data_IF_626272557904
#
_entry.id   IF_626272557904
#
_cell.length_a   1.000
_cell.length_b   1.000
_cell.length_c   1.000
_cell.angle_alpha   90.00
_cell.angle_beta   90.00
_cell.angle_gamma   90.00
#
_symmetry.space_group_name_H-M   'P 1'
#
loop_
_entity.id
_entity.type
_entity.pdbx_description
1 polymer ?
#
# COMPACT_ATOMS: atom_id res chain seq x y z
N UNK A 1 -32.88 24.68 -28.51
CA UNK A 1 -31.73 23.90 -27.49
C UNK A 1 -32.17 22.47 -27.59
N UNK A 2 -31.16 22.11 -28.19
CA UNK A 2 -31.05 20.20 -28.67
C UNK A 2 -30.48 20.35 -27.30
N UNK A 3 -30.67 18.99 -26.65
CA UNK A 3 -29.63 18.39 -25.44
C UNK A 3 -28.97 17.49 -26.17
N UNK A 4 -27.34 18.18 -25.72
CA UNK A 4 -26.19 17.35 -26.20
C UNK A 4 -26.02 16.32 -25.36
N UNK A 5 -26.15 15.23 -25.58
CA UNK A 5 -26.07 14.22 -24.96
C UNK A 5 -24.09 14.28 -24.58
N UNK A 6 -23.91 13.90 -23.25
CA UNK A 6 -22.69 13.29 -23.07
C UNK A 6 -21.76 11.87 -23.85
N UNK A 7 -20.69 12.86 -24.38
CA UNK A 7 -20.80 11.39 -25.77
C UNK A 7 -19.92 10.47 -24.87
N UNK A 8 -19.37 10.43 -23.88
CA UNK A 8 -18.98 9.74 -22.67
C UNK A 8 -20.53 8.41 -22.01
N UNK A 9 -21.52 9.00 -22.24
CA UNK A 9 -22.71 7.99 -22.00
C UNK A 9 -23.08 6.98 -23.43
N UNK A 10 -22.73 7.57 -23.91
CA UNK A 10 -22.99 6.17 -25.75
C UNK A 10 -22.05 5.66 -25.94
N UNK A 11 -20.86 5.99 -25.18
CA UNK A 11 -19.65 4.99 -25.65
C UNK A 11 -20.16 4.10 -24.57
N UNK A 12 -20.48 4.25 -23.49
CA UNK A 12 -20.40 3.32 -22.34
C UNK A 12 -21.82 2.40 -22.14
N UNK A 13 -22.66 2.68 -23.04
CA UNK A 13 -23.55 2.48 -23.80
C UNK A 13 -23.55 1.05 -25.05
N UNK A 14 -22.80 1.63 -25.65
CA UNK A 14 -21.77 0.90 -26.65
C UNK A 14 -20.83 -0.24 -26.01
N UNK A 15 -20.21 -0.40 -25.35
CA UNK A 15 -19.00 -0.47 -24.45
C UNK A 15 -20.27 -2.17 -23.52
N UNK A 16 -20.90 -1.56 -23.26
CA UNK A 16 -22.29 -2.71 -22.60
C UNK A 16 -22.82 -3.62 -23.27
N UNK A 17 -23.53 -2.84 -24.71
CA UNK A 17 -24.12 -3.41 -25.58
C UNK A 17 -22.78 -4.43 -26.45
N UNK A 18 -21.77 -4.23 -26.86
CA UNK A 18 -20.95 -5.34 -27.48
C UNK A 18 -21.08 -5.97 -25.80
N UNK A 19 -20.85 -5.20 -24.76
CA UNK A 19 -20.73 -7.29 -23.87
C UNK A 19 -21.89 -8.17 -23.20
N UNK A 20 -22.68 -7.50 -23.75
CA UNK A 20 -24.20 -8.27 -23.70
C UNK A 20 -24.58 -9.09 -24.94
N UNK A 21 -24.00 -8.67 -26.45
CA UNK A 21 -23.62 -9.22 -27.51
C UNK A 21 -23.07 -10.45 -27.21
N UNK A 22 -22.10 -10.46 -26.95
CA UNK A 22 -20.68 -11.02 -27.11
C UNK A 22 -21.15 -12.14 -26.23
N UNK A 23 -22.25 -11.80 -24.71
CA UNK A 23 -22.46 -13.03 -24.08
C UNK A 23 -23.44 -13.68 -24.73
N UNK A 24 -24.51 -13.07 -25.86
CA UNK A 24 -25.24 -13.67 -26.27
C UNK A 24 -24.86 -14.47 -27.48
N UNK A 25 -23.49 -14.31 -28.08
CA UNK A 25 -23.45 -14.96 -29.14
C UNK A 25 -22.44 -16.01 -28.93
N UNK A 26 -21.91 -16.34 -27.48
CA UNK A 26 -21.18 -16.94 -26.78
C UNK A 26 -22.12 -18.23 -26.38
N UNK A 27 -23.55 -17.83 -25.49
CA UNK A 27 -24.68 -18.86 -25.45
C UNK A 27 -25.08 -19.24 -26.89
N UNK A 28 -25.56 -18.42 -27.78
CA UNK A 28 -25.91 -19.20 -29.00
C UNK A 28 -25.06 -20.55 -29.28
N UNK A 29 -23.48 -19.75 -29.60
CA UNK A 29 -22.71 -20.82 -29.81
C UNK A 29 -22.08 -22.06 -28.82
N UNK A 30 -23.01 -22.02 -27.92
CA UNK A 30 -22.71 -23.10 -26.81
C UNK A 30 -20.99 -23.14 -26.35
N UNK A 31 -20.70 -21.86 -25.98
CA UNK A 31 -19.46 -21.58 -25.44
C UNK A 31 -19.38 -21.60 -23.96
N UNK A 32 -19.06 -22.26 -23.01
CA UNK A 32 -18.76 -21.94 -21.47
C UNK A 32 -18.36 -20.63 -21.54
N UNK A 33 -18.80 -19.98 -20.58
CA UNK A 33 -18.47 -18.42 -20.01
C UNK A 33 -17.60 -18.87 -18.97
N UNK A 34 -17.14 -19.80 -18.06
CA UNK A 34 -16.52 -19.63 -16.64
C UNK A 34 -15.88 -21.35 -16.47
N UNK A 35 -16.24 -22.00 -17.51
CA UNK A 35 -15.53 -23.50 -17.39
C UNK A 35 -14.26 -23.36 -17.35
N UNK A 36 -13.06 -24.55 -17.23
CA UNK A 36 -12.09 -24.80 -17.37
C UNK A 36 -11.24 -24.55 -18.94
N UNK A 37 -12.28 -24.19 -19.69
CA UNK A 37 -11.57 -23.16 -20.47
C UNK A 37 -12.25 -22.16 -21.33
N UNK A 38 -13.38 -21.60 -20.47
CA UNK A 38 -14.35 -20.61 -21.02
C UNK A 38 -13.65 -19.68 -21.44
N UNK A 39 -14.62 -18.78 -21.84
CA UNK A 39 -14.46 -17.33 -22.89
C UNK A 39 -13.70 -16.20 -21.81
N UNK A 40 -13.78 -16.11 -20.27
CA UNK A 40 -13.53 -15.68 -19.53
C UNK A 40 -11.84 -15.52 -19.41
N UNK A 41 -11.61 -16.96 -19.69
CA UNK A 41 -10.28 -17.61 -18.99
C UNK A 41 -9.40 -17.20 -20.90
N UNK A 42 -10.09 -17.38 -21.94
CA UNK A 42 -9.17 -17.08 -23.12
C UNK A 42 -9.38 -15.56 -23.55
N UNK A 43 -10.28 -14.80 -22.93
CA UNK A 43 -10.20 -12.78 -22.54
C UNK A 43 -8.93 -12.75 -21.85
N UNK A 44 -8.50 -13.09 -20.82
CA UNK A 44 -7.83 -13.20 -19.65
C UNK A 44 -6.08 -13.46 -20.35
N UNK A 45 -6.44 -14.15 -21.29
CA UNK A 45 -4.81 -14.77 -21.17
C UNK A 45 -4.78 -13.93 -22.88
N UNK A 46 -6.12 -13.20 -23.99
CA UNK A 46 -5.35 -12.51 -24.72
C UNK A 46 -4.96 -11.24 -24.34
N UNK A 47 -5.56 -10.82 -23.15
CA UNK A 47 -4.96 -9.63 -22.78
C UNK A 47 -3.53 -9.28 -22.55
N UNK A 48 -3.30 -10.49 -21.62
CA UNK A 48 -1.68 -10.38 -20.65
C UNK A 48 -0.92 -10.80 -22.02
N UNK A 49 -1.45 -11.22 -23.10
CA UNK A 49 -0.32 -11.87 -24.29
C UNK A 49 -0.14 -10.52 -24.98
N UNK A 50 -0.90 -9.79 -24.60
CA UNK A 50 -1.31 -8.41 -26.10
C UNK A 50 -0.35 -7.19 -24.90
N UNK A 51 -0.50 -7.41 -23.99
CA UNK A 51 0.27 -6.52 -22.88
C UNK A 51 1.53 -6.86 -23.00
N UNK A 52 2.38 -8.58 -22.98
CA UNK A 52 3.85 -8.10 -22.87
C UNK A 52 4.38 -8.55 -24.68
N UNK A 53 3.49 -8.58 -25.33
CA UNK A 53 3.99 -8.51 -26.78
C UNK A 53 4.05 -6.76 -26.82
N UNK A 54 3.28 -6.04 -26.26
CA UNK A 54 3.24 -4.28 -26.43
C UNK A 54 4.91 -4.43 -25.53
N UNK A 55 4.99 -4.69 -24.17
CA UNK A 55 5.88 -4.58 -23.52
C UNK A 55 7.36 -4.87 -24.53
N UNK A 56 7.51 -5.63 -25.23
CA UNK A 56 8.70 -6.12 -25.90
C UNK A 56 8.61 -5.60 -27.26
N UNK A 57 7.75 -5.29 -27.62
CA UNK A 57 7.83 -4.32 -29.05
C UNK A 57 8.32 -2.52 -28.28
N UNK A 58 8.14 -2.33 -27.20
CA UNK A 58 8.92 -1.09 -26.77
C UNK A 58 10.24 -1.26 -26.33
N UNK A 59 10.54 -2.76 -25.51
CA UNK A 59 11.78 -3.14 -25.44
C UNK A 59 12.80 -3.22 -26.27
N UNK A 60 12.36 -3.73 -27.59
CA UNK A 60 13.14 -3.69 -28.73
C UNK A 60 13.27 -2.57 -29.80
N UNK A 61 12.49 -1.16 -29.46
CA UNK A 61 11.92 -0.21 -29.63
C UNK A 61 11.44 -0.75 -31.51
N UNK A 62 11.06 -1.66 -32.03
CA UNK A 62 10.21 -1.88 -32.88
C UNK A 62 8.84 -3.04 -32.44
N UNK A 63 8.41 -2.95 -33.39
CA UNK A 63 7.18 -3.77 -33.98
C UNK A 63 7.66 -5.02 -34.69
N UNK A 64 6.96 -6.42 -34.14
CA UNK A 64 6.93 -8.04 -34.54
C UNK A 64 7.16 -8.15 -35.62
N UNK A 65 8.33 -8.76 -36.32
CA UNK A 65 8.49 -8.82 -38.35
C UNK A 65 9.16 -7.25 -38.63
N UNK A 66 9.00 -6.20 -37.81
CA UNK A 66 9.60 -5.05 -38.66
C UNK A 66 11.35 -5.17 -38.54
N UNK A 67 12.03 -4.70 -39.71
CA UNK A 67 13.53 -4.47 -38.88
C UNK A 67 13.77 -3.55 -38.51
N UNK A 68 15.28 -3.35 -37.55
CA UNK A 68 15.97 -2.63 -37.41
C UNK A 68 15.95 -1.26 -38.21
N UNK A 69 15.58 0.09 -37.78
CA UNK A 69 16.09 1.39 -39.37
C UNK A 69 17.36 0.92 -39.81
N UNK A 70 18.80 0.86 -39.12
CA UNK A 70 19.88 0.45 -39.73
C UNK A 70 20.46 -0.97 -40.33
N UNK A 71 19.21 -1.42 -40.64
CA UNK A 71 19.40 -2.79 -40.81
C UNK A 71 19.92 -3.95 -40.24
N UNK A 72 20.82 -3.77 -38.70
CA UNK A 72 21.14 -4.67 -37.61
C UNK A 72 20.63 -4.28 -36.54
N UNK A 73 19.69 -5.30 -35.85
CA UNK A 73 19.56 -5.43 -34.67
C UNK A 73 20.10 -6.05 -33.59
N UNK A 74 20.78 -5.31 -32.80
CA UNK A 74 21.50 -6.21 -31.76
C UNK A 74 20.21 -7.38 -30.75
N UNK A 75 19.55 -7.21 -30.65
CA UNK A 75 18.61 -7.81 -29.68
C UNK A 75 17.17 -8.39 -30.83
N UNK A 76 16.88 -9.34 -30.78
CA UNK A 76 15.98 -10.28 -31.68
C UNK A 76 14.95 -10.75 -30.93
N UNK A 77 13.53 -10.98 -31.16
CA UNK A 77 12.60 -11.66 -30.84
C UNK A 77 13.23 -12.93 -31.09
N UNK A 78 12.90 -14.15 -29.97
CA UNK A 78 13.19 -15.51 -29.98
C UNK A 78 12.26 -16.32 -29.72
N UNK A 79 10.59 -16.08 -30.26
CA UNK A 79 9.82 -17.09 -29.58
C UNK A 79 8.95 -16.82 -28.25
N UNK A 80 8.29 -17.50 -27.84
CA UNK A 80 7.56 -17.74 -26.83
C UNK A 80 7.98 -18.46 -25.73
N UNK A 81 7.68 -18.80 -24.39
CA UNK A 81 7.33 -19.53 -23.03
C UNK A 81 6.53 -19.64 -22.70
N UNK A 82 5.93 -20.81 -22.51
CA UNK A 82 4.81 -21.00 -21.35
C UNK A 82 4.71 -20.66 -20.28
N UNK A 83 4.05 -20.02 -19.74
CA UNK A 83 3.79 -19.74 -18.11
C UNK A 83 2.47 -19.81 -17.95
N UNK A 84 2.19 -20.78 -16.76
CA UNK A 84 0.68 -20.61 -16.07
C UNK A 84 0.61 -19.66 -15.01
N UNK A 85 -0.36 -18.51 -15.09
CA UNK A 85 -0.02 -17.90 -14.08
C UNK A 85 -1.72 -17.69 -13.41
N UNK A 86 -1.91 -18.25 -12.25
CA UNK A 86 -3.23 -18.12 -11.18
C UNK A 86 -3.72 -16.33 -10.97
N UNK A 87 -4.61 -16.62 -11.53
CA UNK A 87 -5.63 -15.39 -11.08
C UNK A 87 -6.96 -15.62 -10.93
N UNK A 88 -7.21 -14.63 -9.33
CA UNK A 88 -8.43 -15.20 -8.15
C UNK A 88 -9.67 -14.98 -8.87
N UNK A 89 -10.08 -14.68 -9.92
CA UNK A 89 -11.34 -14.41 -10.80
C UNK A 89 -11.18 -15.45 -11.74
N UNK A 90 -10.32 -16.30 -12.44
CA UNK A 90 -10.58 -17.30 -13.40
C UNK A 90 -9.71 -18.61 -13.34
N UNK A 91 -8.89 -18.53 -12.22
CA UNK A 91 -8.49 -19.63 -11.94
C UNK A 91 -6.52 -19.70 -12.98
N UNK A 92 -5.99 -20.79 -13.03
CA UNK A 92 -4.44 -20.99 -13.70
C UNK A 92 -5.29 -21.36 -15.07
N UNK A 93 -4.82 -19.62 -15.71
CA UNK A 93 -4.28 -19.18 -17.19
C UNK A 93 -3.29 -19.38 -17.63
N UNK A 94 -3.14 -20.31 -18.81
CA UNK A 94 -2.04 -20.74 -19.91
C UNK A 94 -1.84 -19.79 -20.78
N UNK A 95 -0.18 -18.87 -20.06
CA UNK A 95 0.02 -17.85 -21.25
C UNK A 95 1.42 -18.25 -21.78
N UNK A 96 1.18 -17.18 -23.17
CA UNK A 96 2.95 -17.45 -23.96
C UNK A 96 3.63 -15.97 -23.30
N UNK A 97 4.81 -16.27 -22.99
CA UNK A 97 5.35 -15.18 -22.96
C UNK A 97 6.58 -14.58 -23.73
N UNK A 98 6.71 -13.93 -24.47
CA UNK A 98 7.32 -13.64 -24.99
C UNK A 98 8.58 -13.19 -24.89
N UNK A 99 9.83 -13.88 -25.66
CA UNK A 99 11.46 -13.61 -25.53
C UNK A 99 12.38 -12.86 -26.48
N UNK A 100 13.21 -12.47 -25.64
CA UNK A 100 14.00 -11.59 -26.70
C UNK A 100 15.44 -12.88 -26.75
N UNK A 101 16.47 -12.32 -27.69
CA UNK A 101 17.60 -13.11 -27.97
C UNK A 101 18.14 -13.72 -26.83
N UNK A 102 19.01 -12.45 -26.26
CA UNK A 102 20.02 -11.48 -25.36
C UNK A 102 19.15 -12.21 -23.90
N UNK A 103 18.11 -12.41 -23.64
CA UNK A 103 17.15 -12.79 -22.40
C UNK A 103 17.52 -11.44 -21.05
N UNK A 104 17.37 -10.28 -21.92
CA UNK A 104 17.44 -9.26 -21.12
C UNK A 104 16.01 -8.65 -21.02
N UNK A 105 15.09 -9.20 -21.69
CA UNK A 105 13.91 -8.15 -21.50
C UNK A 105 13.35 -8.44 -19.92
N UNK A 106 13.35 -7.60 -19.18
CA UNK A 106 12.15 -7.68 -17.85
C UNK A 106 10.63 -7.26 -17.82
N UNK A 107 9.80 -8.01 -18.37
CA UNK A 107 8.54 -7.35 -18.03
C UNK A 107 7.95 -7.28 -16.85
N UNK A 108 7.04 -6.46 -16.66
CA UNK A 108 6.17 -6.16 -15.95
C UNK A 108 4.81 -6.24 -15.45
N UNK A 109 4.19 -6.47 -16.41
CA UNK A 109 2.54 -6.95 -16.50
C UNK A 109 2.94 -8.39 -15.93
N UNK A 110 3.92 -9.34 -16.53
CA UNK A 110 3.80 -10.64 -15.82
C UNK A 110 5.46 -10.92 -15.36
N UNK A 111 6.14 -10.76 -14.34
CA UNK A 111 7.34 -10.66 -14.04
C UNK A 111 7.96 -11.93 -14.39
N UNK A 112 9.19 -12.29 -14.53
CA UNK A 112 9.75 -12.94 -14.58
C UNK A 112 10.11 -14.51 -13.39
N UNK A 113 9.23 -15.30 -13.22
CA UNK A 113 9.07 -16.61 -12.08
C UNK A 113 7.94 -16.02 -11.79
N UNK A 114 7.08 -14.90 -11.96
CA UNK A 114 5.71 -14.87 -11.32
C UNK A 114 4.37 -15.69 -11.60
N UNK A 115 4.46 -16.29 -10.51
CA UNK A 115 3.01 -17.40 -10.98
C UNK A 115 1.63 -16.87 -10.67
N UNK A 116 1.49 -15.96 -9.22
CA UNK A 116 0.26 -15.59 -9.62
C UNK A 116 0.35 -13.82 -10.03
N UNK A 117 -1.15 -13.50 -10.42
CA UNK A 117 -1.52 -12.19 -10.09
C UNK A 117 -2.12 -12.00 -9.29
N UNK A 118 -1.74 -10.30 -8.61
CA UNK A 118 -2.74 -10.06 -7.59
C UNK A 118 -3.90 -9.63 -8.60
N UNK A 119 -5.12 -10.84 -7.38
CA UNK A 119 -6.11 -10.75 -8.02
C UNK A 119 -6.89 -9.45 -7.81
N UNK A 120 -7.93 -8.97 -8.37
CA UNK A 120 -8.85 -7.92 -8.10
C UNK A 120 -8.87 -7.37 -6.46
N UNK A 121 -9.12 -8.13 -5.85
CA UNK A 121 -9.18 -8.10 -4.15
C UNK A 121 -7.92 -7.01 -4.12
N UNK A 122 -6.77 -7.74 -4.29
CA UNK A 122 -5.26 -7.07 -3.89
C UNK A 122 -5.31 -5.66 -4.39
N UNK A 123 -5.66 -5.35 -6.16
CA UNK A 123 -5.60 -4.40 -6.55
C UNK A 123 -6.07 -3.35 -6.02
N UNK A 124 -7.57 -3.69 -5.50
CA UNK A 124 -8.54 -2.86 -4.82
C UNK A 124 -8.30 -2.15 -3.64
N UNK A 125 -7.74 -3.56 -2.68
CA UNK A 125 -6.77 -3.15 -1.20
C UNK A 125 -5.57 -1.94 -1.72
N UNK A 126 -4.63 -2.07 -2.83
CA UNK A 126 -3.60 -0.98 -3.05
C UNK A 126 -4.02 0.10 -3.22
N UNK A 127 -5.16 0.43 -4.27
CA UNK A 127 -5.73 1.75 -4.52
C UNK A 127 -6.27 2.18 -3.55
N UNK A 128 -7.11 1.39 -2.70
CA UNK A 128 -7.54 1.94 -1.32
C UNK A 128 -6.50 2.94 -0.17
N UNK A 129 -4.98 1.71 -0.10
CA UNK A 129 -4.12 2.34 0.58
C UNK A 129 -3.46 3.60 0.35
N UNK A 130 -3.79 3.63 -1.32
CA UNK A 130 -3.15 4.89 -1.67
C UNK A 130 -4.18 6.13 -1.54
N UNK A 131 -5.42 5.78 -0.74
CA UNK A 131 -6.11 7.01 -0.53
C UNK A 131 -7.48 6.90 -1.38
N UNK A 132 -7.23 6.62 -2.72
CA UNK A 132 -8.47 6.18 -3.65
C UNK A 132 -9.56 6.20 -2.52
N UNK A 133 -11.05 6.81 -3.10
CA UNK A 133 -12.47 6.43 -2.97
C UNK A 133 -12.79 5.16 -3.54
N UNK A 134 -14.07 4.40 -3.13
CA UNK A 134 -14.51 3.69 -3.81
C UNK A 134 -15.22 3.93 -5.15
N UNK A 135 -15.90 5.13 -5.24
CA UNK A 135 -15.64 5.68 -6.74
C UNK A 135 -15.11 5.63 -7.45
N UNK A 136 -13.91 6.30 -7.31
CA UNK A 136 -12.72 6.54 -7.93
C UNK A 136 -11.82 5.10 -8.21
N UNK A 137 -11.97 4.10 -7.53
CA UNK A 137 -11.65 2.56 -7.73
C UNK A 137 -12.16 2.32 -8.50
N UNK A 138 -13.82 2.19 -8.97
CA UNK A 138 -14.68 1.88 -9.62
C UNK A 138 -14.66 2.08 -10.92
N UNK A 139 -14.39 3.58 -11.34
CA UNK A 139 -13.60 4.46 -11.94
C UNK A 139 -12.36 3.84 -12.86
N UNK A 140 -11.61 3.65 -12.28
CA UNK A 140 -10.31 3.57 -12.94
C UNK A 140 -10.36 1.65 -13.00
N UNK A 141 -11.24 0.84 -12.44
CA UNK A 141 -11.20 -0.29 -13.41
C UNK A 141 -11.87 -0.77 -14.57
N UNK A 142 -13.26 0.69 -14.78
CA UNK A 142 -13.73 0.78 -15.69
C UNK A 142 -12.64 1.85 -16.88
N UNK A 143 -11.91 2.40 -16.55
CA UNK A 143 -11.38 3.18 -17.46
C UNK A 143 -9.71 2.64 -18.59
N UNK A 144 -9.34 1.67 -17.05
CA UNK A 144 -8.02 0.78 -17.32
C UNK A 144 -8.06 -0.19 -17.40
N UNK A 145 -9.07 -1.15 -17.44
CA UNK A 145 -9.35 -2.67 -17.96
C UNK A 145 -10.98 -3.46 -18.50
N UNK A 146 -11.89 -1.88 -18.47
CA UNK A 146 -13.09 -2.23 -19.17
C UNK A 146 -13.96 -2.88 -18.01
N UNK A 147 -13.32 -2.61 -16.93
CA UNK A 147 -14.26 -3.93 -16.25
C UNK A 147 -15.05 -2.90 -15.59
N UNK A 148 -16.49 -3.88 -15.38
CA UNK A 148 -17.63 -3.22 -14.17
C UNK A 148 -17.07 -3.49 -12.87
N UNK A 149 -16.21 -2.97 -11.93
CA UNK A 149 -16.32 -3.24 -10.28
C UNK A 149 -17.07 -2.41 -9.95
N UNK A 150 -18.45 -2.62 -9.10
CA UNK A 150 -19.12 -1.43 -8.76
C UNK A 150 -18.65 -0.95 -7.16
N UNK A 151 -18.88 0.43 -7.08
CA UNK A 151 -18.74 0.58 -5.54
C UNK A 151 -18.89 -0.28 -4.71
N UNK A 152 -20.13 -1.05 -4.22
CA UNK A 152 -20.75 -2.08 -3.33
C UNK A 152 -19.01 -3.07 -3.15
N UNK A 153 -19.33 -3.73 -4.49
CA UNK A 153 -17.63 -4.44 -4.60
C UNK A 153 -16.78 -4.24 -4.36
N UNK A 154 -16.35 -3.17 -4.36
CA UNK A 154 -15.28 -2.34 -3.51
C UNK A 154 -15.49 -2.35 -2.21
N UNK A 155 -16.15 -2.29 -1.69
CA UNK A 155 -16.89 -2.01 -0.08
C UNK A 155 -16.62 -3.34 0.13
N UNK A 156 -17.13 -4.12 -0.17
CA UNK A 156 -17.18 -5.92 0.48
C UNK A 156 -15.90 -6.22 0.43
N UNK A 157 -14.71 -5.99 -0.40
CA UNK A 157 -13.49 -6.36 -0.49
C UNK A 157 -12.79 -6.06 0.33
N UNK A 158 -13.11 -4.69 0.67
CA UNK A 158 -12.60 -3.43 1.63
C UNK A 158 -12.73 -4.17 3.17
N UNK A 159 -14.09 -4.49 3.34
CA UNK A 159 -14.66 -4.83 4.84
C UNK A 159 -13.68 -6.41 5.23
N UNK A 160 -13.33 -7.07 4.11
CA UNK A 160 -12.50 -8.37 4.28
C UNK A 160 -11.13 -8.11 5.22
N UNK A 161 -10.70 -7.19 5.26
CA UNK A 161 -9.65 -6.37 6.05
C UNK A 161 -10.06 -5.95 7.50
N UNK A 162 -11.03 -5.60 7.87
CA UNK A 162 -12.12 -5.12 9.11
C UNK A 162 -11.16 -6.38 10.22
N UNK A 163 -11.57 -7.73 9.93
CA UNK A 163 -11.03 -8.68 10.95
C UNK A 163 -9.93 -8.83 10.52
N UNK A 164 -8.64 -9.11 9.41
CA UNK A 164 -7.18 -8.81 9.21
C UNK A 164 -6.55 -7.90 10.33
N UNK A 165 -7.32 -6.67 10.26
CA UNK A 165 -7.28 -5.21 11.13
C UNK A 165 -7.22 -6.04 12.81
N UNK A 166 -8.38 -6.13 12.77
CA UNK A 166 -8.86 -6.64 14.30
C UNK A 166 -7.48 -7.68 14.83
N UNK A 167 -7.33 -8.83 13.96
CA UNK A 167 -6.55 -9.56 14.44
C UNK A 167 -5.12 -9.51 14.51
N UNK A 168 -4.45 -8.32 13.71
CA UNK A 168 -3.00 -7.56 13.66
C UNK A 168 -3.28 -6.49 14.76
N UNK A 169 -4.11 -6.04 15.24
CA UNK A 169 -4.04 -5.42 16.46
C UNK A 169 -4.24 -6.28 17.68
N UNK A 170 -5.12 -7.07 17.55
CA UNK A 170 -4.41 -8.03 18.73
C UNK A 170 -3.45 -9.35 19.01
N UNK A 171 -2.87 -9.41 17.78
CA UNK A 171 -1.10 -10.21 18.03
C UNK A 171 -0.26 -9.83 19.39
N UNK A 172 0.20 -10.99 19.55
CA UNK A 172 1.35 -10.93 20.16
C UNK A 172 2.14 -10.12 20.55
N UNK A 173 2.62 -8.93 20.64
CA UNK A 173 3.82 -8.40 20.28
C UNK A 173 5.19 -8.73 21.24
N UNK A 174 6.44 -8.46 20.89
CA UNK A 174 7.59 -8.83 21.67
C UNK A 174 7.94 -8.39 22.96
N UNK A 175 8.34 -9.10 24.02
CA UNK A 175 8.24 -8.70 25.17
C UNK A 175 9.12 -7.79 25.51
N UNK A 176 10.12 -7.69 24.99
CA UNK A 176 11.27 -6.37 24.83
C UNK A 176 11.04 -5.56 23.65
N UNK A 177 11.28 -3.94 23.45
CA UNK A 177 11.20 -3.37 22.04
C UNK A 177 12.38 -2.17 23.03
N UNK A 178 13.35 -1.78 22.23
CA UNK A 178 14.39 -1.18 22.18
C UNK A 178 14.26 0.52 22.50
N UNK A 179 13.11 1.11 21.67
CA UNK A 179 12.17 1.79 21.61
C UNK A 179 10.73 1.95 21.14
N UNK A 180 9.87 2.38 21.36
CA UNK A 180 8.57 3.19 21.17
C UNK A 180 8.52 4.41 20.79
N UNK A 181 7.96 4.81 19.86
CA UNK A 181 7.35 6.17 19.13
C UNK A 181 6.09 6.46 19.60
N UNK A 182 5.42 7.30 19.69
CA UNK A 182 3.89 7.41 19.56
C UNK A 182 4.13 8.31 18.84
N UNK A 183 2.59 9.02 18.17
CA UNK A 183 2.54 10.64 17.44
C UNK A 183 0.87 10.22 17.35
N UNK A 184 0.27 11.47 16.95
CA UNK A 184 -1.11 11.92 16.60
C UNK A 184 -1.11 12.10 15.21
N UNK A 185 -1.70 11.47 14.29
CA UNK A 185 -2.34 11.99 13.08
C UNK A 185 -3.79 12.63 12.98
N UNK A 186 -4.06 13.89 12.69
CA UNK A 186 -5.37 14.50 12.64
C UNK A 186 -5.83 14.22 11.47
N UNK A 187 -7.15 13.28 11.27
CA UNK A 187 -7.32 12.71 10.08
C UNK A 187 -9.22 13.47 10.23
N UNK A 188 -10.07 14.23 8.98
CA UNK A 188 -11.10 14.87 9.01
C UNK A 188 -11.93 13.17 8.65
N UNK A 189 -12.68 13.51 9.63
CA UNK A 189 -14.14 12.16 9.55
C UNK A 189 -15.13 13.28 9.84
N UNK A 190 -16.26 12.63 8.68
CA UNK A 190 -17.38 13.07 8.91
C UNK A 190 -18.13 11.96 9.89
N UNK A 191 -19.39 12.63 10.57
CA UNK A 191 -20.04 12.03 11.70
C UNK A 191 -21.15 13.18 11.67
N UNK A 192 -22.19 12.59 10.75
CA UNK A 192 -22.96 14.14 10.57
C UNK A 192 -22.30 15.19 9.89
N UNK A 193 -21.52 15.83 10.77
CA UNK A 193 -21.04 16.93 9.96
C UNK A 193 -19.29 16.34 9.97
N UNK A 194 -18.32 17.21 9.34
CA UNK A 194 -17.08 16.81 8.90
C UNK A 194 -16.28 17.69 10.35
N UNK A 195 -15.78 16.60 11.25
CA UNK A 195 -14.84 17.08 12.63
C UNK A 195 -13.28 16.85 12.10
N UNK A 196 -12.41 17.13 12.67
CA UNK A 196 -11.04 16.49 12.99
C UNK A 196 -11.42 15.84 13.77
N UNK A 197 -10.43 14.51 13.89
CA UNK A 197 -10.34 13.36 14.66
C UNK A 197 -8.64 12.67 14.96
N UNK A 198 -8.30 12.50 16.18
CA UNK A 198 -7.30 12.42 16.39
C UNK A 198 -6.80 11.02 15.96
N UNK A 199 -5.81 10.13 15.38
CA UNK A 199 -5.57 8.86 15.35
C UNK A 199 -3.80 8.60 15.82
N UNK A 200 -4.33 8.06 16.90
CA UNK A 200 -3.08 7.56 17.74
C UNK A 200 -1.68 6.61 16.79
N UNK A 201 -0.87 6.62 16.61
CA UNK A 201 0.07 5.26 15.71
C UNK A 201 1.20 4.99 16.93
N UNK A 202 1.44 3.79 17.28
CA UNK A 202 2.73 3.32 18.22
C UNK A 202 3.45 2.38 17.10
N UNK A 203 5.13 2.79 16.91
CA UNK A 203 6.28 2.31 16.32
C UNK A 203 6.91 1.61 17.24
N UNK A 204 7.07 0.52 17.08
CA UNK A 204 8.45 -0.57 18.05
C UNK A 204 9.25 -0.77 17.07
N UNK A 205 10.32 -0.27 17.90
CA UNK A 205 12.06 -0.92 17.37
C UNK A 205 12.09 -2.11 18.11
N UNK A 206 12.47 -3.26 17.42
CA UNK A 206 12.72 -4.56 18.14
C UNK A 206 13.90 -4.72 18.01
N UNK A 207 14.62 -5.70 19.04
CA UNK A 207 16.20 -5.44 19.12
C UNK A 207 16.75 -6.26 18.10
N UNK A 208 16.49 -6.53 16.74
CA UNK A 208 17.22 -6.45 15.91
C UNK A 208 17.17 -5.15 14.70
N UNK A 209 16.79 -4.21 15.34
CA UNK A 209 16.40 -2.86 14.85
C UNK A 209 15.49 -2.55 13.75
N UNK A 210 14.60 -3.77 13.60
CA UNK A 210 13.42 -3.68 12.78
C UNK A 210 12.37 -2.44 13.42
N UNK A 211 11.74 -2.29 12.32
CA UNK A 211 10.39 -1.79 12.71
C UNK A 211 9.22 -2.50 12.79
N UNK A 212 8.43 -2.06 13.64
CA UNK A 212 7.36 -2.88 14.12
C UNK A 212 6.20 -1.68 14.16
N UNK A 213 4.43 -2.10 14.12
CA UNK A 213 3.51 -0.54 14.10
C UNK A 213 3.04 -1.82 15.11
N UNK A 214 2.82 -1.26 16.03
CA UNK A 214 2.15 -1.51 17.13
C UNK A 214 0.61 -1.64 17.65
N UNK A 215 0.25 -0.92 16.84
CA UNK A 215 -1.44 -0.54 17.17
C UNK A 215 -1.77 1.41 16.43
N UNK A 216 -2.72 1.18 15.92
CA UNK A 216 -3.57 2.23 15.58
C UNK A 216 -4.80 2.64 16.38
N UNK A 217 -5.31 3.75 16.95
CA UNK A 217 -6.16 3.98 17.60
C UNK A 217 -7.03 4.97 18.03
N UNK A 218 -8.20 5.28 17.89
CA UNK A 218 -9.26 6.47 17.43
C UNK A 218 -10.00 6.97 18.95
N UNK A 219 -9.56 6.61 19.87
CA UNK A 219 -10.34 7.23 21.58
C UNK A 219 -10.11 8.06 22.00
N UNK A 220 -11.14 9.52 21.71
CA UNK A 220 -11.06 10.93 22.34
C UNK A 220 -10.80 10.82 23.74
N UNK A 221 -10.59 9.90 24.97
CA UNK A 221 -10.37 10.08 26.07
C UNK A 221 -9.46 10.71 26.75
N UNK A 222 -8.20 10.49 25.91
CA UNK A 222 -6.69 10.74 26.56
C UNK A 222 -6.37 12.40 25.31
N UNK A 223 -7.02 12.53 24.53
CA UNK A 223 -6.83 13.78 24.04
C UNK A 223 -7.14 15.29 24.28
N UNK A 224 -8.34 15.37 24.76
CA UNK A 224 -8.52 16.49 25.78
C UNK A 224 -7.45 17.52 26.76
N UNK A 225 -7.09 16.38 27.40
CA UNK A 225 -6.30 16.82 28.58
C UNK A 225 -4.78 17.15 27.85
N UNK A 226 -4.19 16.66 26.77
CA UNK A 226 -2.85 17.25 25.87
C UNK A 226 -2.94 18.39 25.53
N UNK A 227 -3.83 19.18 25.03
CA UNK A 227 -4.23 20.24 23.78
C UNK A 227 -4.30 21.69 24.26
N UNK A 228 -4.69 21.69 25.44
CA UNK A 228 -5.07 22.83 26.03
C UNK A 228 -3.91 23.97 26.77
N UNK A 229 -2.87 22.99 26.90
CA UNK A 229 -2.34 24.01 26.99
C UNK A 229 -0.97 24.65 26.20
N UNK A 230 -1.47 24.34 25.03
CA UNK A 230 -0.22 24.20 23.82
C UNK A 230 -0.24 25.68 23.09
N UNK A 231 -1.16 26.15 23.54
CA UNK A 231 -2.14 27.72 22.89
C UNK A 231 -1.49 29.03 22.75
N UNK A 232 -0.74 28.90 24.18
CA UNK A 232 0.09 30.44 24.45
C UNK A 232 0.97 30.66 23.57
N UNK A 233 0.99 31.31 22.45
CA UNK A 233 1.92 31.41 21.33
C UNK A 233 2.53 32.43 21.34
N UNK A 234 3.86 32.66 21.63
CA UNK A 234 4.42 34.25 21.97
C UNK A 234 4.81 35.20 23.30
N UNK A 235 5.56 34.16 24.26
CA UNK A 235 5.35 35.09 25.78
C UNK A 235 5.69 36.35 26.10
N UNK A 236 6.55 37.35 25.67
CA UNK A 236 6.22 38.41 24.53
C UNK A 236 6.68 38.11 23.23
N UNK A 237 7.55 36.94 23.10
CA UNK A 237 7.73 35.73 21.55
C UNK A 237 8.40 34.14 21.75
N UNK A 238 8.19 33.56 22.98
CA UNK A 238 7.35 32.11 23.12
C UNK A 238 7.50 31.87 24.65
N UNK A 239 6.08 31.35 25.18
CA UNK A 239 6.48 30.87 26.77
C UNK A 239 6.17 29.54 26.79
N UNK A 240 5.22 29.16 25.74
CA UNK A 240 5.52 27.47 25.85
C UNK A 240 6.38 26.99 25.45
N UNK A 241 7.33 27.48 24.91
CA UNK A 241 8.17 26.66 24.20
C UNK A 241 9.67 26.70 25.35
N UNK A 242 9.71 28.00 26.38
CA UNK A 242 10.63 27.99 27.93
C UNK A 242 9.91 27.14 28.43
N UNK A 243 8.72 27.53 28.54
CA UNK A 243 7.94 26.63 29.80
C UNK A 243 7.77 25.10 29.10
N UNK A 244 7.52 24.60 28.07
CA UNK A 244 7.02 23.20 28.03
C UNK A 244 8.29 22.91 27.76
N UNK A 245 9.73 23.53 27.86
CA UNK A 245 11.24 22.67 28.15
C UNK A 245 11.78 22.48 29.63
N UNK A 246 10.70 23.56 30.03
CA UNK A 246 10.70 23.51 31.60
C UNK A 246 10.69 22.97 32.60
N UNK A 247 8.91 22.38 31.88
CA UNK A 247 7.94 21.92 32.68
C UNK A 247 8.24 20.04 32.42
N UNK A 248 8.71 19.77 30.97
CA UNK A 248 9.67 18.36 30.74
C UNK A 248 11.13 18.76 31.24
N UNK A 249 11.52 19.39 31.58
CA UNK A 249 12.60 19.41 32.18
C UNK A 249 13.50 18.04 32.94
N UNK A 250 12.74 17.91 33.55
CA UNK A 250 13.05 16.87 34.79
C UNK A 250 12.76 15.36 33.64
N UNK A 251 11.79 15.42 32.86
CA UNK A 251 11.48 15.05 31.74
C UNK A 251 12.36 14.48 30.64
N UNK A 252 13.26 15.05 30.56
CA UNK A 252 14.65 15.30 29.47
C UNK A 252 15.83 14.86 29.89
N UNK A 253 16.18 15.11 31.08
CA UNK A 253 17.25 15.19 31.94
C UNK A 253 17.83 13.81 31.46
N UNK A 254 16.51 12.57 31.91
CA UNK A 254 16.89 11.14 31.58
C UNK A 254 17.32 10.92 30.21
N UNK A 255 17.13 11.70 28.96
CA UNK A 255 17.65 11.81 27.90
C UNK A 255 18.90 11.87 27.86
N UNK A 256 19.34 13.05 28.43
CA UNK A 256 20.91 13.13 28.35
C UNK A 256 21.90 12.32 28.86
N UNK A 257 21.56 11.42 29.72
CA UNK A 257 22.31 10.46 30.30
C UNK A 257 22.89 9.29 29.34
N UNK A 258 21.50 9.12 28.15
CA UNK A 258 22.17 8.30 27.16
C UNK A 258 23.19 8.56 26.30
N UNK A 259 23.76 7.44 25.82
CA UNK A 259 25.08 7.16 25.35
C UNK A 259 24.67 8.08 24.07
N UNK A 260 25.47 9.04 23.12
CA UNK A 260 25.54 9.31 22.00
C UNK A 260 24.82 8.82 20.73
N UNK A 261 24.84 7.56 20.92
CA UNK A 261 24.51 6.89 19.77
C UNK A 261 22.90 6.21 19.91
N UNK A 262 22.69 6.11 20.88
CA UNK A 262 20.98 6.03 21.43
C UNK A 262 20.58 7.40 21.06
N UNK A 263 21.06 8.53 21.74
CA UNK A 263 20.37 9.75 21.73
C UNK A 263 20.29 10.69 20.40
N UNK A 264 21.34 10.08 19.40
CA UNK A 264 21.35 10.64 18.02
C UNK A 264 20.06 9.33 17.44
N UNK A 265 19.34 8.63 17.73
CA UNK A 265 18.91 7.63 17.12
C UNK A 265 17.54 8.43 17.03
N UNK A 266 16.83 8.56 18.62
CA UNK A 266 16.01 9.11 19.40
C UNK A 266 15.50 10.22 18.69
N UNK A 267 16.48 10.94 18.47
CA UNK A 267 16.01 13.01 18.02
C UNK A 267 16.02 13.06 16.62
N UNK A 268 16.23 11.46 16.09
CA UNK A 268 15.92 11.94 14.64
C UNK A 268 14.57 11.83 14.18
N UNK A 269 13.55 11.54 14.66
CA UNK A 269 12.25 11.65 14.82
C UNK A 269 11.50 10.84 13.13
N UNK A 270 12.52 9.84 12.15
CA UNK A 270 12.45 9.56 11.32
C UNK A 270 11.90 8.44 11.41
N UNK A 271 12.03 7.75 12.65
CA UNK A 271 11.49 6.37 13.21
C UNK A 271 9.77 6.69 13.13
N UNK A 272 9.23 7.41 13.04
CA UNK A 272 7.40 8.06 12.70
C UNK A 272 7.16 8.64 11.66
N UNK A 273 8.04 9.74 11.32
CA UNK A 273 8.11 10.61 10.40
C UNK A 273 7.58 10.06 8.64
N UNK A 274 8.63 9.19 8.98
CA UNK A 274 8.33 8.16 7.67
C UNK A 274 7.01 7.55 7.05
N UNK A 275 6.24 6.68 8.40
CA UNK A 275 5.27 6.50 8.40
C UNK A 275 4.26 8.05 8.15
N UNK A 276 4.16 8.51 9.10
CA UNK A 276 3.25 9.94 9.25
C UNK A 276 2.91 10.79 7.70
N UNK A 277 4.17 10.48 7.01
CA UNK A 277 4.08 11.20 5.32
C UNK A 277 3.66 10.31 4.55
N UNK A 278 3.22 9.12 4.79
CA UNK A 278 2.67 7.80 4.05
C UNK A 278 1.54 8.16 4.30
N UNK A 279 1.06 8.36 5.57
CA UNK A 279 -0.52 8.45 6.34
C UNK A 279 -1.26 9.55 5.33
N UNK A 280 -0.46 10.98 6.18
CA UNK A 280 -0.52 12.02 5.58
C UNK A 280 -1.09 12.38 3.66
N UNK A 281 -0.18 11.74 3.15
CA UNK A 281 -0.27 11.36 1.68
C UNK A 281 -1.76 10.58 1.21
N UNK A 282 -2.43 9.50 1.70
CA UNK A 282 -3.27 8.76 0.99
C UNK A 282 -4.50 9.32 2.50
N UNK A 283 -4.38 10.28 2.99
CA UNK A 283 -5.62 10.86 3.76
C UNK A 283 -5.56 12.10 3.30
N UNK A 284 -4.91 12.84 2.55
CA UNK A 284 -4.98 13.74 1.82
C UNK A 284 -5.54 13.82 0.37
N UNK A 285 -5.21 12.80 -0.30
CA UNK A 285 -5.84 12.02 -1.20
C UNK A 285 -7.41 11.90 -1.68
N UNK A 286 -7.74 11.31 0.02
CA UNK A 286 -9.42 11.00 -0.05
C UNK A 286 -10.48 12.83 0.06
N UNK A 287 -9.31 13.44 0.89
CA UNK A 287 -9.77 14.96 1.69
C UNK A 287 -10.46 14.25 3.12
N UNK A 288 -11.77 13.65 3.15
CA UNK A 288 -12.30 13.43 4.30
C UNK A 288 -12.90 11.67 4.23
N UNK A 289 -12.61 11.17 5.36
CA UNK A 289 -13.64 9.83 5.76
C UNK A 289 -14.95 10.05 6.24
N UNK A 290 -15.72 8.79 5.38
CA UNK A 290 -17.30 8.72 5.70
C UNK A 290 -17.85 8.43 7.18
N UNK A 291 -16.47 7.74 8.22
CA UNK A 291 -16.59 7.35 9.16
C UNK A 291 -15.09 7.00 9.76
N UNK A 292 -14.89 6.56 11.33
CA UNK A 292 -13.29 6.39 11.50
C UNK A 292 -13.27 5.14 11.58
N UNK A 293 -14.20 3.96 11.05
CA UNK A 293 -13.03 2.60 10.79
C UNK A 293 -12.94 2.72 9.11
N UNK A 294 -13.27 3.63 8.16
CA UNK A 294 -12.90 4.00 6.56
C UNK A 294 -11.65 4.43 6.72
N UNK A 295 -11.53 5.26 8.19
CA UNK A 295 -9.84 5.84 8.08
C UNK A 295 -8.86 5.08 8.85
N UNK A 296 -9.42 4.11 9.93
CA UNK A 296 -9.05 2.95 10.60
C UNK A 296 -8.30 1.95 9.67
N UNK A 297 -9.29 1.63 8.38
CA UNK A 297 -8.66 0.82 7.42
C UNK A 297 -7.82 1.36 6.14
N UNK A 298 -7.99 2.51 5.86
CA UNK A 298 -6.84 3.46 5.17
C UNK A 298 -5.73 3.33 5.80
N UNK A 299 -5.51 3.80 7.30
CA UNK A 299 -3.96 3.74 7.64
C UNK A 299 -3.88 2.60 8.10
N UNK A 300 -4.35 1.73 8.14
CA UNK A 300 -4.19 -0.31 8.26
C UNK A 300 -3.55 -0.52 6.72
N UNK A 301 -4.68 -0.69 5.76
CA UNK A 301 -3.67 -0.66 4.38
C UNK A 301 -2.48 0.24 4.21
N UNK A 302 -2.11 1.21 4.41
CA UNK A 302 -0.88 1.99 4.36
C UNK A 302 -0.30 1.57 5.22
N UNK A 303 -0.25 0.60 6.37
CA UNK A 303 0.78 0.09 7.19
C UNK A 303 0.91 -1.61 6.01
N UNK A 304 0.47 -2.12 6.15
CA UNK A 304 0.03 -3.31 5.79
C UNK A 304 0.83 -2.89 3.61
N UNK A 305 0.71 -1.71 2.68
CA UNK A 305 1.73 -1.73 2.43
C UNK A 305 3.32 -1.19 2.48
N UNK A 306 3.29 -0.93 3.64
CA UNK A 306 4.68 -0.97 4.05
C UNK A 306 5.89 -1.69 3.35
N UNK A 307 6.71 -1.14 2.81
CA UNK A 307 8.22 -2.18 2.32
C UNK A 307 7.75 -3.61 1.67
N UNK A 308 7.31 -3.24 0.72
CA UNK A 308 7.06 -4.60 -0.22
C UNK A 308 8.32 -5.32 -0.61
N UNK A 309 10.07 -4.78 -0.61
CA UNK A 309 10.32 -5.18 -0.71
C UNK A 309 11.82 -6.05 0.27
N UNK A 310 10.85 -5.48 1.44
CA UNK A 310 12.25 -5.69 2.36
C UNK A 310 13.56 -5.07 2.83
N UNK A 311 13.47 -4.19 1.92
CA UNK A 311 15.02 -3.33 1.12
C UNK A 311 14.92 -2.30 2.79
N UNK A 312 13.52 -1.73 3.15
CA UNK A 312 13.48 -0.66 3.67
C UNK A 312 14.11 -0.74 5.34
N UNK A 313 13.51 -2.82 5.70
CA UNK A 313 14.00 -2.51 6.61
C UNK A 313 15.58 -3.29 7.34
N UNK A 314 16.22 -3.71 6.02
CA UNK A 314 17.95 -3.86 5.92
C UNK A 314 18.58 -2.78 6.36
N UNK A 315 18.29 -1.55 5.53
CA UNK A 315 18.58 -0.47 5.56
C UNK A 315 18.58 0.53 7.02
N UNK A 316 17.33 0.18 7.59
CA UNK A 316 16.74 0.88 8.61
C UNK A 316 17.42 -0.27 10.51
N UNK A 317 17.70 -1.03 10.05
CA UNK A 317 18.65 -2.29 11.25
C UNK A 317 19.85 -1.65 11.11
N UNK A 318 20.55 -1.56 9.95
CA UNK A 318 21.60 -1.20 9.81
C UNK A 318 21.94 0.19 10.71
N UNK A 319 21.01 1.24 10.57
CA UNK A 319 20.62 2.33 11.31
C UNK A 319 20.82 2.42 13.20
N UNK A 320 20.48 1.27 13.32
CA UNK A 320 20.15 1.51 14.97
C UNK A 320 21.25 0.51 15.60
N UNK A 321 21.89 -0.24 15.38
CA UNK A 321 22.97 -1.40 15.52
C UNK A 321 23.94 -0.36 16.30
N UNK A 322 24.39 0.42 15.99
CA UNK A 322 25.50 1.29 17.00
C UNK A 322 24.53 1.77 18.92
N UNK A 323 23.27 1.70 18.55
CA UNK A 323 21.96 2.39 19.53
C UNK A 323 22.04 0.93 20.23
N UNK A 324 21.73 -0.27 19.40
CA UNK A 324 20.99 -1.38 20.10
C UNK A 324 22.53 -1.66 21.01
N UNK A 325 23.40 -1.45 20.75
CA UNK A 325 24.62 -2.03 21.09
C UNK A 325 25.39 -1.06 22.38
N UNK A 326 24.55 -0.15 22.37
CA UNK A 326 24.61 0.99 23.57
C UNK A 326 23.47 0.70 24.82
N UNK A 327 22.44 0.24 24.15
CA UNK A 327 21.11 0.21 25.09
C UNK A 327 21.55 -1.06 25.52
N UNK A 328 22.16 -2.06 25.02
CA UNK A 328 22.21 -3.80 25.55
C UNK A 328 23.52 -3.26 26.55
N UNK A 329 24.54 -2.81 26.77
CA UNK A 329 25.61 -2.28 27.75
C UNK A 329 24.59 -1.50 28.65
N UNK A 330 23.68 -0.69 28.21
CA UNK A 330 23.12 0.40 29.49
C UNK A 330 21.86 -0.18 30.16
N UNK A 331 21.25 -1.13 29.90
CA UNK A 331 19.96 -1.96 29.95
C UNK A 331 20.44 -3.53 30.26
N UNK A 332 21.67 -3.68 30.71
CA UNK A 332 21.99 -5.26 30.39
C UNK A 332 21.83 -6.60 31.57
N UNK A 333 20.88 -5.37 32.87
CA UNK A 333 19.64 -6.16 33.55
C UNK A 333 18.20 -6.64 33.32
N UNK A 334 18.14 -6.01 32.38
CA UNK A 334 17.16 -5.90 31.29
C UNK A 334 16.52 -6.14 29.69
N UNK A 335 17.69 -6.77 29.15
CA UNK A 335 18.47 -7.21 27.72
C UNK A 335 17.99 -8.49 27.85
N UNK A 336 17.16 -9.27 27.42
CA UNK A 336 17.47 -10.71 27.30
C UNK A 336 18.56 -10.96 26.19
N UNK A 337 18.91 -12.08 27.25
CA UNK A 337 19.91 -13.12 27.31
C UNK A 337 19.70 -14.19 26.16
N UNK A 338 20.56 -14.67 25.11
CA UNK A 338 20.59 -15.24 24.17
C UNK A 338 19.51 -16.74 24.36
N UNK A 339 19.54 -17.16 25.73
CA UNK A 339 18.58 -18.59 25.93
C UNK A 339 17.10 -18.31 26.13
N UNK A 340 16.80 -17.47 26.12
CA UNK A 340 14.60 -16.99 25.99
C UNK A 340 14.45 -16.70 25.31
N UNK A 341 14.20 -17.36 24.03
CA UNK A 341 13.00 -17.72 23.38
C UNK A 341 12.32 -19.03 23.03
N UNK A 342 11.47 -18.89 23.74
CA UNK A 342 10.13 -19.85 23.62
C UNK A 342 9.12 -19.07 23.29
#
# INVERSE_FOLDING_TARGET
>A
MTPTKKPDAEKRNAEREAALTFVRMAKEKGLDLTGPDGLLKQFTKSVLETALDEEMTEHLGRAKHKKSKDGRAANTRNGTTAKTVVTDSVGPVGIEVPRDRDGSFEPVVVRKRQRRLPGVGEVVLSLYARGLTTGEISAHFQEIYGADVSRETVSRITERVVAEKDEWCSRPLDRVYAAVFIDATVVKVRDGQVANRAFYVAVGVDLEGGRDVLGIWTSPAAAAAARDAMLDKWEARYPAIRRLWMDAWERFIPFLDYDVEIRRVICTTNAIESLNARFKRSIRARGHFPDEQAALKCMYLTVRSLDPTGKGRIRWSARWKPALNAFAITFADRWPSEGTQQ
#
